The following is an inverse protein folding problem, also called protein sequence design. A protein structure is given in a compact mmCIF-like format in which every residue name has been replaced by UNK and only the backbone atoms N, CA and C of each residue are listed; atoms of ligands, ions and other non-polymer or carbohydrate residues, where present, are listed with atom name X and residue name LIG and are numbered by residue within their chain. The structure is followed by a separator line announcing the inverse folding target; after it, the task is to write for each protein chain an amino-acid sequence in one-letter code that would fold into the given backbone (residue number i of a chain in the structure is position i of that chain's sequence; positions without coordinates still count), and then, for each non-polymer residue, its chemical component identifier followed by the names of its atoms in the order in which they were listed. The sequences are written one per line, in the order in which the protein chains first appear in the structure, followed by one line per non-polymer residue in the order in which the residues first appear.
data_IF_310093025772
#
_entry.id   IF_310093025772
#
_cell.length_a   1.000
_cell.length_b   1.000
_cell.length_c   1.000
_cell.angle_alpha   90.00
_cell.angle_beta   90.00
_cell.angle_gamma   90.00
#
_symmetry.space_group_name_H-M   'P 1'
#
loop_
_entity.id
_entity.type
_entity.pdbx_description
1 polymer ?
#
# COMPACT_ATOMS: atom_id res chain seq x y z
N UNK A 1 1.05 17.13 -4.17
CA UNK A 1 0.58 15.69 -5.23
C UNK A 1 -0.78 15.18 -5.24
N UNK A 2 -1.21 14.47 -5.87
CA UNK A 2 -2.63 14.10 -5.72
C UNK A 2 -2.72 12.80 -5.06
N UNK A 3 -4.04 12.20 -4.20
CA UNK A 3 -3.69 11.55 -3.40
C UNK A 3 -3.35 9.90 -4.13
N UNK A 4 -3.74 9.58 -5.36
CA UNK A 4 -3.41 8.53 -6.19
C UNK A 4 -2.39 8.47 -6.37
N UNK A 5 -1.54 9.45 -6.82
CA UNK A 5 0.38 9.25 -7.31
C UNK A 5 0.59 8.48 -6.08
N UNK A 6 0.12 9.27 -4.53
CA UNK A 6 0.79 8.95 -3.31
C UNK A 6 0.24 7.08 -2.87
N UNK A 7 -0.74 6.97 -3.50
CA UNK A 7 -1.24 5.00 -3.18
C UNK A 7 -0.16 4.59 -4.13
N UNK A 8 -0.07 4.83 -5.59
CA UNK A 8 0.33 4.30 -6.89
C UNK A 8 2.04 3.88 -6.06
N UNK A 9 2.64 5.15 -5.94
CA UNK A 9 3.82 4.73 -5.13
C UNK A 9 3.97 3.94 -4.10
N UNK A 10 3.07 4.10 -3.31
CA UNK A 10 3.35 3.80 -1.60
C UNK A 10 3.28 1.95 -2.39
N UNK A 11 1.79 1.55 -3.04
CA UNK A 11 1.63 0.13 -3.62
C UNK A 11 2.45 -0.64 -3.93
N UNK A 12 3.13 0.05 -5.17
CA UNK A 12 4.84 -0.04 -5.94
C UNK A 12 5.86 -0.05 -4.76
N UNK A 13 6.28 0.25 -3.99
CA UNK A 13 6.94 0.22 -3.09
C UNK A 13 6.71 -1.30 -2.39
N UNK A 14 5.07 -1.51 -1.78
CA UNK A 14 5.10 -2.16 -1.06
C UNK A 14 5.43 -4.00 -1.44
N UNK A 15 4.93 -3.61 -2.93
CA UNK A 15 4.64 -4.95 -4.18
C UNK A 15 6.28 -5.47 -4.49
N UNK A 16 6.97 -4.51 -4.52
CA UNK A 16 8.65 -4.76 -5.04
C UNK A 16 9.58 -5.16 -3.83
N UNK A 17 8.88 -5.57 -2.46
CA UNK A 17 9.62 -6.33 -1.56
C UNK A 17 8.68 -7.80 -1.34
N UNK A 18 7.71 -7.69 -2.46
CA UNK A 18 7.31 -9.84 -3.05
C UNK A 18 7.44 -9.97 -3.75
N UNK A 19 7.74 -11.33 -4.40
CA UNK A 19 8.52 -12.19 -5.44
C UNK A 19 7.88 -11.86 -6.89
N UNK A 20 6.86 -11.62 -6.79
CA UNK A 20 6.01 -11.33 -8.14
C UNK A 20 4.64 -10.39 -7.50
N UNK A 21 4.21 -9.41 -8.79
CA UNK A 21 2.83 -8.89 -8.69
C UNK A 21 1.69 -10.02 -8.74
N UNK A 22 2.03 -10.72 -9.52
CA UNK A 22 0.73 -12.05 -9.99
C UNK A 22 0.52 -12.86 -8.78
N UNK A 23 1.31 -13.21 -8.25
CA UNK A 23 1.27 -13.80 -6.69
C UNK A 23 0.71 -13.37 -5.93
N UNK A 24 0.92 -11.65 -5.74
CA UNK A 24 0.55 -10.76 -4.29
C UNK A 24 -1.20 -10.86 -5.28
N UNK A 25 -1.24 -10.83 -6.49
CA UNK A 25 -2.81 -10.52 -6.95
C UNK A 25 -3.64 -11.99 -6.67
N UNK A 26 -3.14 -13.29 -6.85
CA UNK A 26 -3.97 -14.37 -6.04
C UNK A 26 -3.98 -14.36 -5.21
N UNK A 27 -3.25 -14.23 -4.03
CA UNK A 27 -3.45 -14.28 -2.56
C UNK A 27 -4.06 -13.61 -2.24
N UNK A 28 -4.06 -11.37 -2.62
CA UNK A 28 -5.27 -10.69 -2.09
C UNK A 28 -6.65 -11.35 -3.02
N UNK A 29 -6.60 -11.80 -4.16
CA UNK A 29 -8.11 -12.66 -4.78
C UNK A 29 -8.75 -10.94 -5.73
N UNK A 30 -7.84 -10.45 -6.38
CA UNK A 30 -8.04 -9.42 -6.73
C UNK A 30 -7.16 -9.51 -8.54
N UNK A 31 -8.41 -9.15 -9.62
CA UNK A 31 -7.91 -8.98 -11.31
C UNK A 31 -6.99 -7.95 -11.48
N UNK A 32 -5.57 -8.99 -11.53
CA UNK A 32 -4.41 -8.15 -11.71
C UNK A 32 -4.44 -7.17 -12.44
N UNK A 33 -5.53 -6.49 -13.81
CA UNK A 33 -5.97 -5.68 -14.44
C UNK A 33 -5.97 -4.22 -13.72
N UNK A 34 -6.88 -4.78 -12.63
CA UNK A 34 -6.98 -3.52 -11.88
C UNK A 34 -6.10 -3.37 -10.48
N UNK A 35 -5.53 -4.02 -10.04
CA UNK A 35 -4.39 -3.79 -9.63
C UNK A 35 -3.25 -3.12 -10.77
N UNK A 36 -2.95 -3.22 -11.62
CA UNK A 36 -2.02 -2.44 -12.69
C UNK A 36 -2.48 -1.43 -12.50
N UNK A 37 -3.63 -1.05 -12.52
CA UNK A 37 -4.19 -0.03 -12.47
C UNK A 37 -4.44 1.23 -11.12
N UNK A 38 -4.11 0.44 -10.03
CA UNK A 38 -4.16 1.04 -9.05
C UNK A 38 -2.35 1.43 -8.88
N UNK A 39 -1.58 0.56 -9.05
CA UNK A 39 0.06 1.04 -9.31
C UNK A 39 0.06 1.62 -10.57
N UNK A 40 -0.60 2.13 -11.48
CA UNK A 40 -0.24 2.87 -12.44
C UNK A 40 -1.11 4.50 -11.49
N UNK A 41 -1.76 4.46 -10.92
CA UNK A 41 -2.69 5.54 -10.12
C UNK A 41 -3.59 6.37 -10.71
N UNK A 42 -3.87 5.16 -12.17
CA UNK A 42 -5.33 5.70 -12.66
C UNK A 42 -6.49 5.12 -12.19
N UNK A 43 -6.61 4.20 -10.92
CA UNK A 43 -7.86 3.85 -10.54
C UNK A 43 -7.66 3.74 -8.50
N UNK A 44 -8.30 4.50 -7.62
CA UNK A 44 -8.38 4.20 -6.28
C UNK A 44 -8.74 2.96 -5.93
N UNK A 45 -8.43 1.80 -5.36
CA UNK A 45 -9.53 0.77 -4.26
C UNK A 45 -10.57 1.19 -3.76
N UNK A 46 -11.93 0.55 -3.74
CA UNK A 46 -12.71 1.03 -3.05
C UNK A 46 -12.21 0.68 -1.19
N UNK A 47 -12.98 1.20 -0.32
CA UNK A 47 -13.29 0.66 0.63
C UNK A 47 -12.52 -0.80 1.20
N UNK A 48 -13.13 -1.73 0.48
CA UNK A 48 -12.97 -3.16 1.18
C UNK A 48 -11.73 -3.54 0.51
N UNK A 49 -11.20 -3.17 -0.86
CA UNK A 49 -10.16 -3.30 -1.48
C UNK A 49 -8.72 -2.98 -0.76
N UNK A 50 -8.89 -1.84 -0.52
CA UNK A 50 -8.12 -1.13 0.59
C UNK A 50 -7.89 -1.63 1.93
N UNK A 51 -8.81 -2.28 2.31
CA UNK A 51 -8.77 -2.84 3.76
C UNK A 51 -7.90 -4.41 3.30
N UNK A 52 -7.92 -5.10 2.28
CA UNK A 52 -7.64 -6.34 1.78
C UNK A 52 -6.14 -6.27 1.33
N UNK A 53 -5.85 -4.97 0.81
CA UNK A 53 -4.42 -4.35 0.35
C UNK A 53 -3.48 -4.74 1.82
N UNK A 54 -4.11 -3.55 3.02
CA UNK A 54 -3.89 -3.45 4.14
C UNK A 54 -3.60 -4.47 4.92
N UNK A 55 -4.36 -5.49 5.26
CA UNK A 55 -4.27 -6.41 5.71
C UNK A 55 -3.09 -7.23 4.98
N UNK A 56 -3.31 -7.48 3.79
CA UNK A 56 -1.73 -8.39 3.12
C UNK A 56 -0.53 -8.18 3.34
N UNK A 57 -0.45 -6.50 3.29
CA UNK A 57 0.78 -6.36 3.37
C UNK A 57 1.17 -5.55 4.61
N UNK A 58 0.29 -5.96 5.74
CA UNK A 58 0.21 -5.41 7.25
C UNK A 58 0.55 -4.18 7.50
N UNK A 59 -0.06 -3.15 7.00
CA UNK A 59 -0.06 -2.18 6.88
C UNK A 59 -1.10 -1.30 7.61
N UNK A 60 -1.35 0.08 7.42
CA UNK A 60 -2.64 0.80 7.99
C UNK A 60 -2.95 1.78 6.81
N UNK A 61 -4.00 2.24 6.79
CA UNK A 61 -4.70 2.97 5.56
C UNK A 61 -3.50 4.80 5.06
N UNK A 62 -3.17 4.52 6.73
CA UNK A 62 -2.40 6.01 6.58
C UNK A 62 -1.76 5.88 5.45
N UNK A 63 -0.42 4.79 5.86
CA UNK A 63 1.12 4.45 5.14
C UNK A 63 0.76 4.22 3.85
N UNK A 64 -0.84 3.78 3.71
CA UNK A 64 -1.20 3.40 2.04
C UNK A 64 -1.49 4.93 1.24
N UNK A 65 -1.96 5.70 1.96
CA UNK A 65 -1.93 6.99 1.10
C UNK A 65 -1.28 8.28 1.39
N UNK A 66 -0.28 8.06 2.40
CA UNK A 66 0.93 9.28 3.21
C UNK A 66 1.45 9.92 1.67
N UNK A 67 1.98 10.71 1.56
CA UNK A 67 2.87 11.40 0.89
C UNK A 67 4.51 10.50 0.79
N UNK A 68 4.54 10.28 -0.68
CA UNK A 68 5.52 9.28 -0.57
C UNK A 68 6.90 10.24 -0.32
N UNK A 69 7.49 9.56 0.68
CA UNK A 69 8.73 10.40 1.05
C UNK A 69 9.81 10.26 -0.33
N UNK A 70 10.13 11.28 -0.98
CA UNK A 70 10.99 11.76 -1.86
C UNK A 70 11.49 10.69 -2.62
N UNK A 71 10.93 9.98 -3.33
CA UNK A 71 12.05 8.79 -4.47
C UNK A 71 12.67 7.30 -3.58
N UNK A 72 11.83 6.56 -3.85
CA UNK A 72 12.09 4.95 -3.66
C UNK A 72 13.98 4.70 -2.81
N UNK A 73 14.22 5.38 -2.29
CA UNK A 73 15.07 5.20 -1.30
C UNK A 73 15.34 4.61 -0.14
N UNK A 74 15.52 3.02 -0.09
CA UNK A 74 16.03 2.28 1.17
C UNK A 74 14.49 2.31 1.92
N UNK A 75 14.07 0.99 2.49
CA UNK A 75 13.37 -0.25 3.41
C UNK A 75 13.68 0.63 4.87
N UNK A 76 12.10 1.19 5.02
CA UNK A 76 11.80 1.31 6.68
C UNK A 76 10.89 0.39 7.02
N UNK A 77 11.59 -0.53 7.47
CA UNK A 77 10.99 -1.62 8.15
C UNK A 77 10.34 -1.09 9.78
N UNK A 78 9.39 -1.72 9.96
CA UNK A 78 8.38 -1.43 11.35
C UNK A 78 8.62 0.02 11.72
N UNK A 79 7.18 0.81 11.20
CA UNK A 79 6.40 2.21 12.20
C UNK A 79 6.21 1.44 13.19
N UNK A 80 6.38 1.57 14.13
CA UNK A 80 6.05 0.43 15.85
C UNK A 80 4.84 0.94 16.03
N UNK A 81 4.68 -0.25 16.38
CA UNK A 81 3.07 -0.61 17.19
C UNK A 81 2.45 1.28 18.04
N UNK A 82 0.97 0.87 17.93
CA UNK A 82 -0.27 1.24 18.73
C UNK A 82 0.70 1.34 20.18
N UNK A 83 1.00 3.09 20.83
CA UNK A 83 0.87 3.25 22.04
C UNK A 83 1.06 4.68 22.32
N UNK A 84 0.57 5.50 22.30
CA UNK A 84 0.84 7.09 23.72
C UNK A 84 -0.49 7.72 23.85
N UNK A 85 -1.87 7.23 23.01
CA UNK A 85 -3.00 7.90 23.12
C UNK A 85 -4.10 7.71 24.01
N UNK A 86 -3.46 7.21 25.31
CA UNK A 86 -4.65 7.64 26.81
C UNK A 86 -4.06 6.61 27.69
N UNK A 87 -2.59 7.75 28.72
CA UNK A 87 -2.89 7.92 30.23
C UNK A 87 -1.81 8.73 30.17
N UNK A 88 -2.00 9.93 30.70
CA UNK A 88 -1.62 10.25 31.85
C UNK A 88 -2.44 11.79 32.55
#
# INVERSE_FOLDING_TARGET
MPIRENLAANLRRLVQRHASVSAVCRELGINRTQFERYLQGKAVPNKATARLICDYFKIDENELYREPAAAAAKSDGKATLRQALYEN
#
